data_IF_097031616110
#
_entry.id   IF_097031616110
#
_cell.length_a   1.000
_cell.length_b   1.000
_cell.length_c   1.000
_cell.angle_alpha   90.00
_cell.angle_beta   90.00
_cell.angle_gamma   90.00
#
_symmetry.space_group_name_H-M   'P 1'
#
loop_
_entity.id
_entity.type
_entity.pdbx_description
1 polymer ?
#
# COMPACT_ATOMS: atom_id res chain seq x y z
N UNK A 1 -19.01 -9.44 -2.80
CA UNK A 1 -17.37 -9.85 -1.74
C UNK A 1 -18.26 -11.04 -1.18
N UNK A 2 -16.93 -11.66 -0.77
CA UNK A 2 -16.99 -13.15 -0.15
C UNK A 2 -16.49 -12.84 1.40
N UNK A 3 -17.20 -13.78 1.99
CA UNK A 3 -16.66 -14.66 3.17
C UNK A 3 -15.76 -15.21 3.45
N UNK A 4 -14.54 -14.32 4.06
CA UNK A 4 -13.23 -15.21 4.01
C UNK A 4 -12.54 -15.76 5.08
N UNK A 5 -13.44 -15.80 6.07
CA UNK A 5 -13.14 -16.77 7.39
C UNK A 5 -14.65 -17.74 8.06
N UNK A 6 -14.43 -18.41 8.37
CA UNK A 6 -15.47 -19.11 9.43
C UNK A 6 -14.67 -19.19 10.87
N UNK A 7 -15.73 -19.87 11.82
CA UNK A 7 -15.31 -19.93 12.97
C UNK A 7 -15.51 -21.31 13.13
N UNK A 8 -14.40 -22.19 13.84
CA UNK A 8 -14.51 -23.52 14.54
C UNK A 8 -14.88 -23.33 15.99
N UNK A 9 -15.03 -24.95 16.58
CA UNK A 9 -15.94 -25.87 17.27
C UNK A 9 -15.45 -24.86 18.78
N UNK A 10 -14.53 -24.11 18.56
CA UNK A 10 -13.77 -23.58 19.82
C UNK A 10 -14.56 -21.68 19.57
N UNK A 11 -14.84 -21.53 18.76
CA UNK A 11 -15.13 -20.02 18.40
C UNK A 11 -13.98 -19.28 17.73
N UNK A 12 -13.25 -19.88 17.56
CA UNK A 12 -12.29 -19.32 16.75
C UNK A 12 -11.94 -18.66 15.12
N UNK A 13 -11.56 -17.80 14.47
CA UNK A 13 -11.79 -17.39 13.39
C UNK A 13 -10.93 -18.32 12.75
N UNK A 14 -10.96 -19.08 11.83
CA UNK A 14 -10.37 -19.50 10.60
C UNK A 14 -10.57 -18.77 9.22
N UNK A 15 -9.19 -18.41 8.94
CA UNK A 15 -9.30 -17.84 7.64
C UNK A 15 -9.14 -18.73 6.28
N UNK A 16 -9.91 -18.27 4.80
CA UNK A 16 -9.85 -19.21 3.81
C UNK A 16 -8.33 -19.59 3.35
N UNK A 17 -7.28 -18.66 3.70
CA UNK A 17 -5.67 -19.19 3.80
C UNK A 17 -5.44 -20.40 4.24
N UNK A 18 -6.16 -20.47 5.18
CA UNK A 18 -5.70 -21.70 6.60
C UNK A 18 -6.18 -22.72 6.39
N UNK A 19 -6.93 -22.73 5.56
CA UNK A 19 -8.24 -23.95 5.32
C UNK A 19 -7.70 -24.73 3.68
N UNK A 20 -7.94 -26.46 2.97
CA UNK A 20 -7.51 -26.86 1.61
C UNK A 20 -9.11 -26.60 1.15
N UNK A 21 -9.32 -26.65 0.11
CA UNK A 21 -10.42 -26.44 -0.63
C UNK A 21 -11.43 -27.72 -0.34
N UNK A 22 -12.12 -27.17 -0.50
CA UNK A 22 -13.58 -28.55 -0.04
C UNK A 22 -14.29 -28.44 1.22
N UNK A 23 -15.29 -29.18 1.65
CA UNK A 23 -15.84 -29.36 2.99
C UNK A 23 -14.96 -29.07 4.30
N UNK A 24 -15.63 -28.16 4.82
CA UNK A 24 -14.83 -28.07 6.09
C UNK A 24 -15.82 -28.02 7.35
N UNK A 25 -15.32 -27.98 8.56
CA UNK A 25 -15.99 -28.25 9.80
C UNK A 25 -16.39 -26.88 10.48
N UNK A 26 -15.81 -25.97 9.80
CA UNK A 26 -16.40 -24.60 10.15
C UNK A 26 -17.46 -24.24 9.59
N UNK A 27 -17.93 -23.19 10.86
CA UNK A 27 -19.51 -22.51 10.31
C UNK A 27 -19.59 -21.14 10.24
N UNK A 28 -20.69 -20.38 9.48
CA UNK A 28 -20.57 -19.34 9.50
C UNK A 28 -20.58 -18.24 10.42
N UNK A 29 -19.95 -17.43 11.40
CA UNK A 29 -19.95 -16.56 12.59
C UNK A 29 -21.83 -15.85 12.26
N UNK A 30 -22.44 -15.91 11.41
CA UNK A 30 -23.50 -15.15 11.48
C UNK A 30 -24.64 -16.01 11.37
N UNK A 31 -24.92 -17.35 10.71
CA UNK A 31 -26.09 -18.49 10.72
C UNK A 31 -25.80 -19.71 11.39
N UNK A 32 -24.65 -19.59 11.51
CA UNK A 32 -23.86 -21.00 12.31
C UNK A 32 -23.94 -22.47 11.16
N UNK A 33 -24.52 -21.68 9.94
CA UNK A 33 -24.61 -22.98 8.75
C UNK A 33 -23.00 -23.42 8.61
N UNK A 34 -23.05 -24.90 8.27
CA UNK A 34 -21.50 -25.42 7.69
C UNK A 34 -21.15 -24.58 6.50
N UNK A 35 -19.73 -24.57 6.56
CA UNK A 35 -18.73 -23.43 5.41
C UNK A 35 -18.56 -25.28 4.24
N UNK A 36 -18.10 -24.25 3.28
CA UNK A 36 -17.32 -24.82 2.11
C UNK A 36 -16.01 -24.46 1.85
N UNK A 37 -14.95 -24.49 1.71
CA UNK A 37 -14.12 -23.39 1.02
C UNK A 37 -13.77 -23.89 -0.21
N UNK A 38 -14.32 -22.70 -0.96
CA UNK A 38 -14.18 -22.34 -2.41
C UNK A 38 -12.86 -21.52 -2.82
N UNK A 39 -11.79 -22.13 -3.57
CA UNK A 39 -10.35 -21.51 -4.22
C UNK A 39 -10.85 -22.31 -5.68
N UNK A 40 -9.80 -21.06 -6.13
CA UNK A 40 -10.14 -21.36 -7.85
C UNK A 40 -9.27 -20.20 -8.28
N UNK A 41 -9.23 -20.03 -9.58
CA UNK A 41 -8.72 -19.68 -10.12
C UNK A 41 -9.16 -17.74 -10.74
N UNK A 42 -10.74 -18.28 -11.08
CA UNK A 42 -11.32 -16.72 -11.20
C UNK A 42 -12.02 -16.07 -10.35
N UNK A 43 -12.89 -16.39 -8.59
CA UNK A 43 -13.30 -15.48 -8.09
C UNK A 43 -11.78 -16.01 -6.88
N UNK A 44 -12.02 -14.86 -6.14
CA UNK A 44 -11.29 -14.58 -4.46
C UNK A 44 -11.37 -15.80 -3.65
N UNK A 45 -10.66 -16.43 -3.24
CA UNK A 45 -10.89 -17.43 -2.45
C UNK A 45 -11.78 -17.10 -1.47
N UNK A 46 -12.81 -17.63 -1.07
CA UNK A 46 -13.57 -17.68 0.08
C UNK A 46 -14.77 -18.81 0.71
N UNK A 47 -15.34 -18.68 1.51
CA UNK A 47 -16.31 -19.70 2.31
C UNK A 47 -17.20 -19.38 1.50
N UNK A 48 -18.18 -20.17 1.02
CA UNK A 48 -19.63 -20.76 0.85
C UNK A 48 -20.74 -21.64 2.18
N UNK A 49 -21.44 -21.23 2.16
CA UNK A 49 -22.46 -22.26 2.57
C UNK A 49 -22.67 -23.13 2.02
N UNK A 50 -22.87 -24.20 2.66
CA UNK A 50 -23.46 -25.07 2.80
C UNK A 50 -24.88 -25.30 2.21
N UNK A 51 -24.97 -24.85 1.47
CA UNK A 51 -27.09 -24.57 1.08
C UNK A 51 -27.16 -23.20 0.95
N UNK A 52 -28.20 -22.36 1.13
CA UNK A 52 -28.41 -20.65 1.03
C UNK A 52 -27.49 -19.92 1.59
N UNK A 53 -27.30 -18.76 1.18
CA UNK A 53 -26.31 -17.99 2.01
C UNK A 53 -27.56 -16.61 2.74
N UNK A 54 -26.99 -16.93 4.26
CA UNK A 54 -27.62 -16.08 4.96
C UNK A 54 -27.63 -14.50 4.44
N UNK A 55 -28.79 -13.81 4.96
CA UNK A 55 -29.15 -12.44 4.84
C UNK A 55 -27.81 -11.66 5.72
N UNK A 56 -27.73 -12.15 6.74
CA UNK A 56 -27.01 -11.61 7.91
C UNK A 56 -25.35 -11.19 7.08
N UNK A 57 -25.09 -12.28 6.70
CA UNK A 57 -23.90 -12.12 6.15
C UNK A 57 -23.56 -11.16 4.77
N UNK A 58 -24.63 -10.84 3.97
CA UNK A 58 -24.47 -10.20 2.63
C UNK A 58 -24.78 -8.89 3.55
N UNK A 59 -25.46 -8.29 4.56
CA UNK A 59 -25.63 -7.18 4.76
C UNK A 59 -24.19 -6.57 5.73
N UNK A 60 -23.92 -7.56 6.24
CA UNK A 60 -22.45 -7.41 6.83
C UNK A 60 -20.96 -7.29 6.35
N UNK A 61 -21.25 -8.46 5.41
CA UNK A 61 -19.95 -8.05 4.15
C UNK A 61 -20.53 -6.69 3.51
N UNK A 62 -21.47 -6.20 3.58
CA UNK A 62 -21.89 -4.45 2.30
C UNK A 62 -21.41 -3.53 3.79
N UNK A 63 -21.49 -4.01 4.93
CA UNK A 63 -21.45 -2.77 5.70
C UNK A 63 -19.75 -2.58 6.36
N UNK A 64 -18.77 -4.24 6.04
CA UNK A 64 -17.63 -4.15 7.05
C UNK A 64 -16.69 -4.05 5.66
N UNK A 65 -17.12 -3.61 4.37
CA UNK A 65 -16.03 -3.02 3.55
C UNK A 65 -14.89 -2.23 3.92
N UNK A 66 -13.50 -2.96 3.72
CA UNK A 66 -12.79 -1.88 3.50
C UNK A 66 -12.18 -0.46 2.72
N UNK A 67 -12.06 0.51 3.18
CA UNK A 67 -11.34 1.66 2.19
C UNK A 67 -10.85 1.99 1.21
N UNK A 68 -10.93 1.82 0.31
CA UNK A 68 -10.45 2.02 -1.10
C UNK A 68 -10.06 0.34 -1.30
N UNK A 69 -10.53 -0.53 -0.97
CA UNK A 69 -10.35 -1.68 -1.50
C UNK A 69 -11.50 -2.68 -1.96
N UNK A 70 -12.72 -2.70 -1.02
CA UNK A 70 -14.11 -2.85 -1.06
C UNK A 70 -14.81 -1.57 -1.34
N UNK A 71 -14.49 -0.56 -0.93
CA UNK A 71 -15.66 0.78 -1.47
C UNK A 71 -14.15 1.60 -2.18
N UNK A 72 -14.26 1.71 -3.32
CA UNK A 72 -13.55 2.65 -4.78
C UNK A 72 -13.40 3.90 -3.88
N UNK A 73 -14.84 4.16 -3.64
CA UNK A 73 -15.49 6.08 -2.92
C UNK A 73 -14.17 6.40 -1.85
N UNK A 74 -13.81 5.24 -0.95
CA UNK A 74 -13.49 5.32 0.05
C UNK A 74 -14.42 4.68 1.03
N UNK A 75 -15.95 4.68 0.70
CA UNK A 75 -16.76 4.57 2.07
C UNK A 75 -18.30 3.70 1.43
N UNK A 76 -18.89 3.23 2.21
CA UNK A 76 -20.51 2.16 1.17
C UNK A 76 -20.92 3.80 0.27
N UNK A 77 -21.75 3.37 -0.62
CA UNK A 77 -22.39 4.23 -1.23
C UNK A 77 -23.02 5.20 -1.03
N UNK A 78 -24.11 4.70 -0.01
CA UNK A 78 -25.20 5.25 0.63
C UNK A 78 -24.52 6.79 1.73
N UNK A 79 -23.40 6.42 2.46
CA UNK A 79 -22.36 7.19 2.87
C UNK A 79 -22.07 8.37 2.25
N UNK A 80 -21.48 7.73 0.97
CA UNK A 80 -20.42 8.22 0.61
C UNK A 80 -22.12 9.84 -0.37
N UNK A 81 -22.97 9.05 -0.38
CA UNK A 81 -23.98 10.41 -1.45
C UNK A 81 -24.58 11.15 -0.22
N UNK A 82 -24.62 10.46 1.14
CA UNK A 82 -24.96 11.73 2.18
C UNK A 82 -24.14 12.51 1.92
N UNK A 83 -22.33 12.28 2.42
CA UNK A 83 -21.84 13.59 2.78
C UNK A 83 -21.41 14.18 1.29
N UNK A 84 -21.68 13.87 -0.02
CA UNK A 84 -21.87 14.78 -0.71
C UNK A 84 -23.07 15.82 -1.22
N UNK A 85 -24.31 14.84 -0.30
CA UNK A 85 -25.19 16.00 -0.18
C UNK A 85 -24.68 17.14 0.79
N UNK A 86 -23.84 16.49 1.67
CA UNK A 86 -23.65 17.76 3.31
C UNK A 86 -23.06 18.37 2.78
N UNK A 87 -22.11 17.77 1.89
CA UNK A 87 -21.10 19.24 1.16
C UNK A 87 -21.58 20.33 0.47
N UNK A 88 -22.44 20.52 -0.71
CA UNK A 88 -23.06 20.92 -1.37
C UNK A 88 -24.30 21.78 -0.44
N UNK A 89 -24.83 21.87 0.12
CA UNK A 89 -26.12 22.34 1.09
C UNK A 89 -25.43 23.23 1.72
N UNK A 90 -25.47 24.98 1.64
CA UNK A 90 -25.40 25.73 2.17
C UNK A 90 -25.95 25.96 3.82
N UNK A 91 -26.97 25.02 3.66
CA UNK A 91 -27.63 25.27 5.17
C UNK A 91 -28.43 24.11 5.53
N UNK A 92 -28.11 23.88 6.66
CA UNK A 92 -29.07 22.30 6.92
C UNK A 92 -29.69 22.04 8.26
N UNK A 93 -30.63 21.31 7.85
CA UNK A 93 -31.37 21.17 9.02
C UNK A 93 -31.32 19.22 9.63
N UNK A 94 -31.42 18.93 10.52
CA UNK A 94 -31.38 17.53 11.20
C UNK A 94 -32.56 16.99 10.89
N UNK A 95 -33.63 17.47 10.39
CA UNK A 95 -35.05 17.18 10.07
C UNK A 95 -35.19 17.03 9.06
N UNK A 96 -34.68 17.22 7.84
CA UNK A 96 -34.15 16.59 6.74
C UNK A 96 -33.65 15.04 6.06
N UNK A 97 -33.13 14.85 7.39
CA UNK A 97 -33.10 13.45 6.79
C UNK A 97 -33.57 12.40 7.54
N UNK A 98 -34.17 11.45 6.79
CA UNK A 98 -34.35 9.85 7.25
C UNK A 98 -34.30 9.45 8.37
N UNK A 99 -34.89 8.56 9.05
CA UNK A 99 -33.99 8.12 10.56
C UNK A 99 -32.85 7.28 10.12
N UNK A 100 -32.60 6.71 9.18
CA UNK A 100 -31.54 6.28 8.28
C UNK A 100 -30.22 7.06 8.00
N UNK A 101 -30.24 7.93 7.68
CA UNK A 101 -29.74 9.02 7.19
C UNK A 101 -29.26 9.83 8.88
N UNK A 102 -29.89 10.15 9.69
CA UNK A 102 -29.82 10.69 10.81
C UNK A 102 -28.73 10.06 11.69
N UNK A 103 -28.84 8.95 11.39
CA UNK A 103 -27.95 7.81 12.42
C UNK A 103 -26.25 7.81 11.51
N UNK A 104 -26.75 7.86 10.23
CA UNK A 104 -25.43 7.97 9.53
C UNK A 104 -24.76 9.29 9.87
N UNK A 105 -24.97 11.02 9.75
CA UNK A 105 -24.97 11.53 10.32
C UNK A 105 -24.34 11.89 11.69
N UNK A 106 -24.75 11.03 12.59
CA UNK A 106 -24.55 11.61 14.46
C UNK A 106 -23.22 10.51 13.65
N UNK A 107 -23.56 9.21 13.43
CA UNK A 107 -22.18 8.62 13.00
C UNK A 107 -20.90 8.75 12.29
N UNK A 108 -21.09 10.06 11.69
CA UNK A 108 -20.17 11.16 11.08
C UNK A 108 -19.81 11.93 11.91
N UNK A 109 -20.16 12.25 12.74
CA UNK A 109 -20.28 13.39 13.84
C UNK A 109 -18.99 12.74 14.83
N UNK A 110 -19.51 11.53 15.26
CA UNK A 110 -19.14 10.63 16.35
C UNK A 110 -17.62 10.28 16.15
N UNK A 111 -17.67 9.50 14.69
CA UNK A 111 -16.65 9.05 14.53
C UNK A 111 -15.30 10.28 13.78
N UNK A 112 -16.09 11.84 13.79
CA UNK A 112 -14.96 12.79 13.77
C UNK A 112 -14.71 13.21 11.72
N UNK A 113 -15.23 12.49 11.20
CA UNK A 113 -15.66 12.32 9.56
C UNK A 113 -16.29 14.38 9.68
N UNK A 114 -16.87 14.57 10.61
CA UNK A 114 -17.87 15.84 10.54
C UNK A 114 -17.37 16.41 12.15
N UNK A 115 -16.94 17.67 12.13
CA UNK A 115 -16.51 18.53 13.57
C UNK A 115 -17.95 19.08 13.48
N UNK A 116 -18.33 19.13 14.52
CA UNK A 116 -19.47 20.30 15.05
C UNK A 116 -18.86 21.83 14.97
N UNK A 117 -19.99 22.64 14.79
CA UNK A 117 -19.75 24.15 14.42
C UNK A 117 -21.06 24.71 14.82
N UNK A 118 -20.46 26.26 15.10
CA UNK A 118 -21.83 27.03 15.84
C UNK A 118 -22.18 27.62 14.39
N UNK A 119 -22.55 27.41 13.44
CA UNK A 119 -22.73 27.79 12.39
C UNK A 119 -24.26 27.67 11.68
N UNK A 120 -24.75 28.17 11.03
CA UNK A 120 -25.63 27.85 9.70
C UNK A 120 -26.02 26.50 9.22
N UNK A 121 -24.77 26.09 9.18
CA UNK A 121 -24.51 24.62 9.10
C UNK A 121 -24.09 24.30 10.05
N UNK A 122 -24.28 23.33 11.12
CA UNK A 122 -24.07 22.39 12.45
C UNK A 122 -23.01 21.70 12.56
N UNK A 123 -22.35 21.90 11.18
CA UNK A 123 -20.90 20.97 11.27
C UNK A 123 -20.24 21.35 9.75
N UNK A 124 -18.45 21.30 10.23
CA UNK A 124 -17.72 21.91 9.30
C UNK A 124 -17.10 20.07 8.67
N UNK A 125 -16.49 20.15 7.44
CA UNK A 125 -16.15 19.00 7.21
C UNK A 125 -14.37 18.63 7.83
N UNK A 126 -14.58 17.81 8.37
CA UNK A 126 -12.54 17.35 8.24
C UNK A 126 -11.69 17.14 7.12
N UNK A 127 -10.36 17.21 7.57
CA UNK A 127 -9.50 17.18 6.21
C UNK A 127 -9.66 16.14 5.85
N UNK A 128 -10.29 15.08 6.35
CA UNK A 128 -10.48 13.45 5.49
C UNK A 128 -11.82 13.44 4.75
N UNK A 129 -12.57 14.10 5.47
CA UNK A 129 -13.57 14.34 4.84
C UNK A 129 -14.42 15.40 3.24
N UNK A 130 -13.48 16.50 3.42
CA UNK A 130 -13.01 17.11 2.53
C UNK A 130 -12.09 16.50 1.67
N UNK A 131 -11.07 15.61 1.37
CA UNK A 131 -10.39 14.85 0.70
C UNK A 131 -11.03 13.86 0.29
N UNK A 132 -12.13 13.29 0.71
CA UNK A 132 -12.90 11.82 0.31
C UNK A 132 -13.54 13.15 -0.44
N UNK A 133 -14.51 14.10 -0.68
CA UNK A 133 -15.39 14.31 -1.33
C UNK A 133 -14.75 15.35 -2.50
N UNK A 134 -13.22 15.66 -2.24
CA UNK A 134 -12.68 16.16 -3.91
C UNK A 134 -12.09 15.10 -4.14
N UNK A 135 -12.07 13.83 -3.99
CA UNK A 135 -11.72 12.75 -4.88
C UNK A 135 -12.65 12.09 -5.50
N UNK A 136 -14.18 11.94 -4.64
CA UNK A 136 -15.33 11.38 -5.50
C UNK A 136 -15.84 12.63 -6.56
N UNK A 137 -15.73 13.96 -6.43
CA UNK A 137 -15.30 14.33 -7.38
C UNK A 137 -14.78 14.66 -8.91
N UNK A 138 -13.99 14.17 -8.98
CA UNK A 138 -13.38 14.02 -10.07
C UNK A 138 -11.90 15.28 -9.28
N UNK A 139 -12.21 16.27 -8.87
CA UNK A 139 -10.92 17.03 -8.59
C UNK A 139 -9.81 16.90 -8.16
N UNK A 140 -9.66 15.54 -7.35
CA UNK A 140 -8.30 15.11 -6.93
C UNK A 140 -7.72 13.92 -8.20
N UNK A 141 -7.32 14.77 -9.41
CA UNK A 141 -6.96 13.28 -10.81
C UNK A 141 -5.86 12.96 -10.48
N UNK A 142 -5.09 13.76 -9.66
CA UNK A 142 -3.75 13.22 -9.75
C UNK A 142 -2.71 13.40 -7.92
N UNK A 143 -3.40 12.35 -7.38
CA UNK A 143 -2.92 12.24 -6.02
C UNK A 143 -1.88 10.86 -6.03
N UNK A 144 -0.19 10.75 -5.41
CA UNK A 144 0.46 9.55 -5.57
C UNK A 144 -0.37 8.07 -5.01
N UNK A 145 -0.08 7.13 -4.95
CA UNK A 145 -0.52 6.48 -4.30
C UNK A 145 -0.39 6.69 -2.41
N UNK A 146 0.57 7.43 -2.03
CA UNK A 146 0.70 8.04 -0.76
C UNK A 146 -0.32 8.80 -0.33
N UNK A 147 -1.15 9.60 -0.91
CA UNK A 147 -2.61 10.12 -0.45
C UNK A 147 -3.86 9.00 -0.11
N UNK A 148 -3.40 8.26 -1.29
CA UNK A 148 -4.67 7.39 -0.83
C UNK A 148 -4.16 6.49 0.38
N UNK A 149 -3.09 6.49 0.55
CA UNK A 149 -2.60 5.76 1.80
C UNK A 149 -2.71 6.11 2.82
N UNK A 150 -2.62 7.33 3.23
CA UNK A 150 -2.83 8.46 4.08
C UNK A 150 -4.07 8.26 4.49
N UNK A 151 -4.77 9.18 3.62
CA UNK A 151 -6.19 8.79 3.66
C UNK A 151 -6.99 7.37 4.16
N UNK A 152 -6.46 6.05 3.51
CA UNK A 152 -7.17 4.89 3.81
C UNK A 152 -6.61 4.37 5.19
N UNK A 153 -5.36 4.88 5.95
CA UNK A 153 -5.10 5.02 7.35
C UNK A 153 -6.21 5.45 8.58
N UNK A 154 -6.67 7.09 8.00
CA UNK A 154 -7.56 7.75 8.61
C UNK A 154 -9.11 7.07 8.88
N UNK A 155 -9.24 6.69 7.05
CA UNK A 155 -10.28 6.25 7.15
C UNK A 155 -10.58 5.14 8.09
N UNK A 156 -9.39 4.11 8.12
CA UNK A 156 -9.76 2.74 8.80
C UNK A 156 -10.17 2.81 10.26
N UNK A 157 -9.64 4.15 10.81
CA UNK A 157 -10.07 4.60 12.60
C UNK A 157 -11.74 5.09 12.50
N UNK A 158 -11.87 5.95 11.44
CA UNK A 158 -12.76 6.63 11.31
C UNK A 158 -14.15 6.08 10.97
N UNK A 159 -14.09 4.65 9.83
CA UNK A 159 -14.78 3.64 9.81
C UNK A 159 -15.12 2.76 10.84
N UNK A 160 -14.00 2.54 11.79
CA UNK A 160 -14.07 1.45 12.94
C UNK A 160 -14.88 2.59 14.11
N UNK A 161 -14.87 3.70 14.18
CA UNK A 161 -15.55 4.50 15.16
C UNK A 161 -17.20 4.69 14.60
N UNK A 162 -17.58 4.85 13.41
CA UNK A 162 -19.04 4.63 12.56
C UNK A 162 -19.42 3.63 12.84
N UNK A 163 -18.75 2.75 12.67
CA UNK A 163 -19.38 1.07 12.82
C UNK A 163 -19.55 0.93 14.36
N UNK A 164 -18.77 1.11 15.40
CA UNK A 164 -19.22 1.00 16.45
C UNK A 164 -20.28 2.06 17.24
N UNK A 165 -20.20 3.09 16.76
CA UNK A 165 -21.67 3.81 17.13
C UNK A 165 -22.83 3.60 16.49
N UNK A 166 -23.30 2.78 15.16
CA UNK A 166 -24.19 2.02 14.91
C UNK A 166 -24.03 0.54 15.62
N UNK A 167 -23.28 -0.12 16.00
CA UNK A 167 -23.42 -1.08 16.33
C UNK A 167 -24.31 -0.77 18.13
N UNK A 168 -23.50 -0.08 18.76
CA UNK A 168 -24.63 0.42 20.04
C UNK A 168 -26.15 0.45 19.55
N UNK A 169 -26.79 1.55 18.69
CA UNK A 169 -28.11 1.77 18.36
C UNK A 169 -28.81 0.62 17.58
N UNK A 170 -27.65 0.03 16.59
CA UNK A 170 -28.73 -1.56 16.42
C UNK A 170 -28.62 -2.69 17.08
N UNK A 171 -27.49 -3.26 18.20
CA UNK A 171 -26.97 -4.11 18.59
C UNK A 171 -26.59 -4.65 18.14
N UNK A 172 -25.90 -4.25 16.78
CA UNK A 172 -24.94 -5.59 15.96
C UNK A 172 -23.45 -5.45 16.29
N UNK A 173 -22.69 -6.93 15.54
CA UNK A 173 -21.34 -6.80 15.92
C UNK A 173 -20.50 -6.62 15.33
N UNK A 174 -20.79 -5.62 14.02
CA UNK A 174 -20.42 -5.21 12.87
C UNK A 174 -18.58 -4.85 12.61
N UNK A 175 -18.55 -3.88 13.67
CA UNK A 175 -17.25 -2.95 14.42
C UNK A 175 -16.51 -4.35 14.44
N UNK A 176 -16.24 -5.43 15.28
CA UNK A 176 -15.67 -6.77 15.92
C UNK A 176 -15.13 -7.24 13.89
N UNK A 177 -16.29 -7.16 13.24
CA UNK A 177 -16.49 -8.01 12.14
C UNK A 177 -15.18 -7.19 11.25
N UNK A 178 -15.21 -5.99 11.02
CA UNK A 178 -14.64 -5.15 10.55
C UNK A 178 -12.91 -4.87 10.66
N UNK A 179 -13.27 -5.48 12.07
CA UNK A 179 -11.58 -5.48 13.04
C UNK A 179 -10.98 -6.77 12.83
N UNK A 180 -11.50 -8.13 12.19
CA UNK A 180 -10.98 -9.06 12.02
C UNK A 180 -10.37 -8.90 10.75
N UNK A 181 -11.58 -8.00 9.57
CA UNK A 181 -11.13 -8.10 8.12
C UNK A 181 -10.46 -7.38 7.97
N UNK A 182 -10.06 -6.40 8.53
CA UNK A 182 -8.91 -5.46 8.31
C UNK A 182 -7.73 -5.74 8.58
N UNK A 183 -7.52 -6.44 9.88
CA UNK A 183 -6.40 -7.44 10.30
C UNK A 183 -5.99 -8.28 9.15
N UNK A 184 -7.18 -9.17 8.82
CA UNK A 184 -6.55 -9.87 7.83
C UNK A 184 -6.11 -9.15 6.46
N UNK A 185 -6.47 -7.83 6.27
CA UNK A 185 -6.16 -7.10 4.70
C UNK A 185 -4.50 -6.26 5.25
N UNK A 186 -4.52 -6.13 6.25
CA UNK A 186 -3.26 -5.72 6.84
C UNK A 186 -2.22 -6.55 7.16
N UNK A 187 -2.00 -7.89 7.09
CA UNK A 187 -1.14 -9.03 6.97
C UNK A 187 -0.98 -9.40 5.44
N UNK A 188 -0.95 -8.82 4.19
CA UNK A 188 -1.16 -8.41 3.08
C UNK A 188 -0.27 -7.66 2.58
N UNK A 189 1.14 -8.20 1.59
CA UNK A 189 2.17 -6.79 1.33
C UNK A 189 2.05 -6.64 -0.21
N UNK A 190 1.88 -5.16 -0.95
CA UNK A 190 2.10 -4.88 -1.67
C UNK A 190 3.17 -5.36 -2.31
N UNK A 191 3.26 -6.02 -3.64
CA UNK A 191 4.57 -5.76 -4.66
C UNK A 191 4.50 -5.77 -6.35
N UNK A 192 5.51 -4.92 -6.66
CA UNK A 192 5.54 -4.39 -8.04
C UNK A 192 6.72 -5.46 -8.49
N UNK A 193 6.67 -5.71 -9.34
CA UNK A 193 7.15 -6.71 -10.37
C UNK A 193 7.81 -6.24 -11.76
N UNK A 194 8.92 -6.22 -12.46
CA UNK A 194 9.23 -6.41 -13.67
C UNK A 194 9.30 -7.72 -14.35
N UNK A 195 8.49 -8.02 -15.39
CA UNK A 195 8.78 -9.44 -16.18
C UNK A 195 9.32 -8.94 -17.75
N UNK A 196 10.33 -9.51 -18.16
CA UNK A 196 10.45 -9.66 -19.47
C UNK A 196 9.85 -10.89 -20.03
N UNK A 197 8.70 -11.15 -20.65
CA UNK A 197 8.31 -12.55 -21.49
C UNK A 197 8.49 -12.19 -22.81
N UNK A 198 8.92 -13.31 -23.33
CA UNK A 198 8.55 -13.98 -24.69
C UNK A 198 7.72 -14.62 -25.66
N UNK A 199 6.82 -14.28 -25.89
CA UNK A 199 5.93 -15.34 -26.97
C UNK A 199 5.78 -14.37 -28.40
N UNK A 200 5.77 -15.90 -29.59
CA UNK A 200 5.46 -15.49 -30.77
C UNK A 200 6.87 -14.75 -31.46
N UNK A 201 8.04 -15.01 -30.59
CA UNK A 201 9.44 -14.03 -31.02
C UNK A 201 9.10 -13.00 -31.08
N UNK A 202 8.12 -12.16 -30.01
CA UNK A 202 7.90 -11.05 -29.55
C UNK A 202 8.51 -11.24 -27.87
N UNK A 203 9.52 -9.99 -27.26
CA UNK A 203 9.59 -9.30 -26.22
C UNK A 203 8.59 -8.45 -25.93
N UNK A 204 8.05 -8.75 -24.54
CA UNK A 204 6.75 -8.01 -23.77
C UNK A 204 7.90 -7.51 -22.66
N UNK A 205 8.24 -6.25 -22.17
CA UNK A 205 8.43 -5.97 -20.97
C UNK A 205 6.95 -5.60 -20.30
N UNK A 206 6.62 -6.27 -18.76
CA UNK A 206 5.68 -5.90 -18.19
C UNK A 206 5.82 -5.39 -16.93
N UNK A 207 4.87 -5.17 -16.51
CA UNK A 207 4.77 -4.72 -14.82
C UNK A 207 3.41 -6.10 -14.22
N UNK A 208 4.38 -6.28 -13.22
CA UNK A 208 2.78 -7.11 -12.72
C UNK A 208 2.80 -6.29 -10.99
N UNK A 209 1.49 -5.96 -10.88
CA UNK A 209 1.18 -5.38 -9.34
C UNK A 209 0.55 -6.56 -8.53
N UNK A 210 0.36 -6.56 -7.11
CA UNK A 210 0.01 -7.43 -6.64
C UNK A 210 -0.08 -7.54 -5.18
N UNK A 211 -0.62 -8.03 -4.39
CA UNK A 211 -0.75 -8.56 -3.12
C UNK A 211 -0.12 -9.66 -2.65
N UNK A 212 0.72 -10.15 -1.50
CA UNK A 212 0.69 -11.49 -1.29
C UNK A 212 0.83 -11.50 0.45
N UNK A 213 0.45 -12.30 0.86
CA UNK A 213 0.94 -12.76 2.57
C UNK A 213 2.14 -13.50 2.75
N UNK A 214 2.70 -14.25 1.36
CA UNK A 214 3.49 -15.32 1.52
C UNK A 214 5.03 -14.29 1.13
N UNK A 215 6.36 -14.86 0.98
CA UNK A 215 7.72 -14.39 1.29
C UNK A 215 7.46 -13.70 -0.97
N UNK A 216 8.15 -13.02 -0.81
CA UNK A 216 7.69 -12.54 -2.44
C UNK A 216 9.21 -13.12 -3.03
N UNK A 217 9.42 -14.04 -2.78
CA UNK A 217 10.22 -15.36 -3.41
C UNK A 217 9.53 -16.25 -4.10
N UNK A 218 8.97 -16.42 -3.24
CA UNK A 218 8.27 -18.03 -3.12
C UNK A 218 6.91 -17.26 -4.35
N UNK A 219 6.58 -16.06 -4.05
CA UNK A 219 5.51 -15.55 -5.13
C UNK A 219 6.09 -15.55 -6.44
N UNK A 220 7.16 -14.85 -6.93
CA UNK A 220 8.00 -14.90 -8.36
C UNK A 220 8.66 -16.35 -8.34
N UNK A 221 8.41 -17.61 -8.15
CA UNK A 221 8.43 -18.39 -8.31
C UNK A 221 7.29 -18.88 -9.06
N UNK A 222 5.87 -18.91 -8.38
CA UNK A 222 4.89 -19.40 -8.51
C UNK A 222 4.32 -18.13 -10.25
N UNK A 223 4.55 -17.15 -9.79
CA UNK A 223 4.58 -16.19 -11.28
C UNK A 223 5.27 -16.73 -12.49
N UNK A 224 6.43 -17.51 -12.14
CA UNK A 224 7.49 -17.84 -12.86
C UNK A 224 6.59 -19.10 -13.81
N UNK A 225 6.22 -19.74 -12.64
CA UNK A 225 5.40 -20.91 -13.45
C UNK A 225 3.45 -21.29 -13.95
N UNK A 226 3.50 -19.80 -13.68
CA UNK A 226 2.28 -19.27 -14.01
C UNK A 226 2.71 -19.17 -15.70
N UNK A 227 3.67 -17.93 -15.65
CA UNK A 227 3.74 -17.07 -17.05
C UNK A 227 4.01 -17.99 -18.29
N UNK A 228 5.16 -19.61 -17.41
CA UNK A 228 5.50 -20.59 -18.30
C UNK A 228 4.15 -20.87 -19.23
N UNK A 229 3.25 -21.13 -18.97
CA UNK A 229 1.78 -21.49 -20.22
C UNK A 229 1.96 -20.37 -21.48
N UNK A 230 2.53 -19.40 -20.77
CA UNK A 230 2.22 -18.22 -22.56
C UNK A 230 3.17 -17.96 -22.84
N UNK A 231 4.38 -18.05 -22.48
CA UNK A 231 5.40 -17.75 -23.14
C UNK A 231 6.83 -18.24 -22.18
N UNK A 232 8.31 -18.15 -22.53
CA UNK A 232 9.19 -18.07 -22.14
C UNK A 232 9.36 -16.91 -21.07
N UNK A 233 9.77 -16.57 -20.15
CA UNK A 233 10.18 -16.13 -19.16
C UNK A 233 11.71 -15.43 -18.91
N UNK A 234 11.65 -14.58 -19.78
CA UNK A 234 13.59 -14.23 -19.70
C UNK A 234 14.16 -14.02 -17.89
N UNK A 235 13.36 -12.62 -17.55
CA UNK A 235 13.45 -12.36 -16.16
C UNK A 235 12.35 -11.57 -15.25
N UNK A 236 12.78 -12.30 -14.09
CA UNK A 236 11.57 -11.22 -13.29
C UNK A 236 12.74 -10.46 -12.33
N UNK A 237 12.39 -9.41 -12.17
CA UNK A 237 13.01 -8.45 -11.55
C UNK A 237 11.83 -7.28 -10.49
N UNK A 238 12.28 -7.73 -8.76
CA UNK A 238 11.29 -7.53 -7.73
C UNK A 238 11.43 -5.70 -7.89
N UNK A 239 11.08 -4.73 -8.19
CA UNK A 239 10.98 -3.40 -7.86
C UNK A 239 10.60 -2.99 -6.67
N UNK A 240 9.51 -3.45 -6.14
CA UNK A 240 9.05 -3.05 -4.78
C UNK A 240 8.38 -4.15 -3.97
N UNK A 241 8.71 -4.02 -2.70
CA UNK A 241 7.61 -4.97 -1.53
C UNK A 241 7.46 -4.06 -0.63
N UNK A 242 6.46 -3.96 -0.45
CA UNK A 242 5.61 -3.04 0.60
C UNK A 242 4.88 -3.17 1.41
N UNK A 243 5.47 -3.90 2.86
CA UNK A 243 5.01 -4.40 4.01
C UNK A 243 3.81 -3.47 4.64
N UNK A 244 2.48 -3.95 4.52
CA UNK A 244 1.04 -4.16 4.83
C UNK A 244 0.61 -3.27 4.30
N UNK A 245 0.85 -3.33 2.98
CA UNK A 245 0.11 -2.32 1.97
C UNK A 245 -0.93 -2.90 1.20
N UNK A 246 -1.25 -4.08 1.14
CA UNK A 246 -1.73 -5.19 -0.09
C UNK A 246 -3.52 -4.46 -0.17
N UNK A 247 -4.17 -3.79 0.85
CA UNK A 247 -5.19 -3.20 0.52
C UNK A 247 -5.06 -2.02 -0.78
N UNK A 248 -3.78 -1.26 -1.15
CA UNK A 248 -3.90 -0.09 -2.17
C UNK A 248 -3.97 -1.35 -3.30
N UNK A 249 -3.58 -2.31 -3.61
CA UNK A 249 -3.72 -3.02 -4.90
C UNK A 249 -4.63 -2.70 -5.73
N UNK A 250 -5.91 -2.70 -5.51
CA UNK A 250 -7.10 -2.16 -6.34
C UNK A 250 -6.70 -1.06 -6.25
N UNK A 251 -6.71 0.12 -5.87
CA UNK A 251 -6.53 1.67 -6.41
C UNK A 251 -4.94 1.58 -7.42
N UNK A 252 -3.85 0.82 -7.60
CA UNK A 252 -3.08 0.69 -8.13
C UNK A 252 -3.79 0.00 -9.71
N UNK A 253 -4.20 -1.16 -9.41
CA UNK A 253 -4.76 -1.67 -10.44
C UNK A 253 -5.88 -0.86 -11.43
N UNK A 254 -6.58 0.11 -10.79
CA UNK A 254 -7.43 1.44 -10.90
C UNK A 254 -6.66 2.42 -11.98
N UNK A 255 -5.92 2.73 -11.43
CA UNK A 255 -4.77 4.12 -11.97
C UNK A 255 -3.99 3.23 -13.18
N UNK A 256 -3.75 2.43 -13.54
CA UNK A 256 -3.16 1.95 -14.79
C UNK A 256 -3.76 1.09 -15.28
N UNK A 257 -5.33 0.81 -15.49
CA UNK A 257 -6.05 0.68 -15.90
C UNK A 257 -6.05 0.46 -17.54
N UNK A 258 -6.11 1.91 -17.86
CA UNK A 258 -5.48 2.20 -19.20
C UNK A 258 -4.21 1.19 -20.00
N UNK A 259 -3.31 0.97 -19.15
CA UNK A 259 -1.89 0.13 -19.51
C UNK A 259 -2.09 -0.88 -19.19
N UNK A 260 -3.68 -1.76 -19.17
CA UNK A 260 -3.77 -2.61 -18.79
C UNK A 260 -3.24 -4.39 -20.02
N UNK A 261 -2.08 -5.13 -19.85
CA UNK A 261 -1.66 -6.44 -20.53
C UNK A 261 -2.72 -7.23 -20.57
N UNK A 262 -3.27 -7.59 -22.09
CA UNK A 262 -4.29 -8.59 -21.98
C UNK A 262 -4.07 -9.73 -22.20
N UNK A 263 -3.42 -10.86 -21.43
CA UNK A 263 -3.78 -12.40 -21.93
C UNK A 263 -4.27 -13.28 -20.57
N UNK A 264 -4.81 -14.24 -21.41
CA UNK A 264 -5.94 -15.41 -20.36
C UNK A 264 -6.78 -14.15 -19.56
N UNK A 265 -6.89 -14.38 -18.16
CA UNK A 265 -8.00 -13.89 -17.57
C UNK A 265 -7.18 -13.01 -15.91
N UNK A 266 -6.18 -12.29 -16.60
CA UNK A 266 -5.01 -12.07 -15.80
C UNK A 266 -5.59 -10.39 -16.50
N UNK A 267 -5.74 -9.50 -14.94
CA UNK A 267 -6.11 -8.29 -14.72
C UNK A 267 -4.76 -7.10 -13.95
N UNK A 268 -3.63 -8.04 -13.91
CA UNK A 268 -3.04 -7.52 -12.57
C UNK A 268 -1.53 -7.08 -13.55
N UNK A 269 -1.22 -6.99 -14.95
CA UNK A 269 -0.27 -7.22 -15.90
C UNK A 269 -0.36 -5.66 -16.55
N UNK A 270 0.86 -4.86 -16.94
CA UNK A 270 1.08 -3.65 -17.61
C UNK A 270 1.83 -3.59 -18.73
N UNK A 271 1.77 -2.94 -20.08
CA UNK A 271 3.06 -2.71 -20.22
C UNK A 271 3.57 -1.63 -19.73
N UNK A 272 4.58 -2.30 -19.57
CA UNK A 272 5.94 -0.92 -18.87
C UNK A 272 6.36 0.29 -19.59
N UNK A 273 6.20 -0.63 -20.60
CA UNK A 273 6.81 1.20 -21.25
C UNK A 273 5.66 2.51 -21.04
N UNK A 274 4.49 1.93 -20.93
CA UNK A 274 3.14 3.36 -20.88
C UNK A 274 2.86 3.30 -19.12
N UNK A 275 3.24 2.42 -18.53
CA UNK A 275 3.36 2.19 -17.15
C UNK A 275 3.91 2.93 -16.15
N UNK A 276 5.44 2.88 -16.43
CA UNK A 276 6.77 2.91 -15.55
C UNK A 276 6.39 4.93 -14.97
N UNK A 277 5.88 5.44 -15.93
CA UNK A 277 5.63 7.52 -15.64
C UNK A 277 4.88 7.19 -14.33
N UNK A 278 3.73 6.45 -14.36
CA UNK A 278 2.44 6.30 -13.50
C UNK A 278 3.06 5.92 -12.07
N UNK A 279 3.53 4.81 -12.00
CA UNK A 279 4.32 4.13 -10.84
C UNK A 279 5.28 4.79 -10.85
N UNK A 280 6.27 5.63 -11.36
CA UNK A 280 6.95 6.34 -10.40
C UNK A 280 5.87 7.80 -9.53
N UNK A 281 5.27 8.59 -10.31
CA UNK A 281 4.45 9.25 -9.74
C UNK A 281 3.18 8.66 -8.41
N UNK A 282 3.26 7.43 -8.20
CA UNK A 282 3.07 6.52 -7.01
C UNK A 282 3.79 7.26 -6.06
N UNK A 283 4.74 7.29 -6.07
CA UNK A 283 5.33 7.76 -4.96
C UNK A 283 6.02 6.98 -3.78
N UNK A 284 5.92 5.47 -4.51
CA UNK A 284 5.82 4.05 -3.80
C UNK A 284 6.88 4.01 -2.31
N UNK A 285 7.72 4.70 -2.85
CA UNK A 285 9.34 5.01 -1.80
C UNK A 285 8.98 6.19 -0.59
N UNK A 286 7.97 6.42 -0.72
CA UNK A 286 7.74 7.31 0.16
C UNK A 286 6.44 7.17 1.33
N UNK A 287 5.66 6.04 0.98
CA UNK A 287 4.99 5.62 1.96
C UNK A 287 5.55 5.02 3.16
N UNK A 288 6.60 4.77 3.57
CA UNK A 288 7.02 4.46 5.02
C UNK A 288 6.90 3.14 5.26
N UNK A 289 7.60 3.17 6.60
CA UNK A 289 7.17 0.78 7.23
C UNK A 289 6.13 1.35 8.17
N UNK A 290 5.05 0.75 7.55
CA UNK A 290 4.02 0.30 8.52
C UNK A 290 4.24 -0.59 9.64
N UNK A 291 3.76 -0.20 10.53
CA UNK A 291 3.64 -1.02 11.80
C UNK A 291 2.22 -1.73 12.18
N UNK A 292 1.62 -2.56 12.06
CA UNK A 292 0.51 -3.37 12.20
C UNK A 292 0.48 -4.10 13.72
N UNK A 293 -0.50 -3.64 14.67
CA UNK A 293 -1.07 -4.84 15.59
C UNK A 293 -2.45 -4.32 15.32
N UNK A 294 -2.50 -5.73 15.09
CA UNK A 294 -3.98 -6.50 14.58
C UNK A 294 -4.55 -5.21 13.20
N UNK A 295 -5.69 -4.74 13.85
CA UNK A 295 -6.20 -3.77 13.30
C UNK A 295 -5.92 -2.48 13.26
N UNK A 296 -4.95 -2.38 13.70
CA UNK A 296 -4.38 -0.82 14.18
C UNK A 296 -3.11 -0.72 13.10
N UNK A 297 -2.62 0.83 12.84
CA UNK A 297 -1.71 0.96 11.96
C UNK A 297 -0.91 2.21 12.32
N UNK A 298 0.51 2.24 12.54
CA UNK A 298 1.07 3.20 12.80
C UNK A 298 2.11 3.37 11.42
N UNK A 299 2.66 4.76 10.91
CA UNK A 299 3.46 4.83 9.89
C UNK A 299 4.71 5.11 9.88
N UNK A 300 6.10 4.48 10.40
CA UNK A 300 7.26 5.33 10.51
C UNK A 300 8.09 5.21 9.18
N UNK A 301 8.67 6.77 8.96
CA UNK A 301 9.77 7.12 8.30
C UNK A 301 9.12 7.20 6.66
N UNK A 302 7.82 8.35 6.99
CA UNK A 302 6.50 8.55 5.41
C UNK A 302 7.42 10.13 5.43
N UNK A 303 7.50 10.09 4.16
CA UNK A 303 8.33 11.16 3.45
C UNK A 303 10.05 11.78 3.74
N UNK A 304 10.16 10.55 4.36
CA UNK A 304 11.57 10.45 5.20
C UNK A 304 12.63 10.88 4.35
N UNK A 305 12.94 10.46 3.20
CA UNK A 305 13.63 11.04 2.04
C UNK A 305 13.11 12.88 1.77
N UNK A 306 12.18 12.83 1.48
CA UNK A 306 12.02 14.80 1.26
C UNK A 306 12.35 15.66 2.46
N UNK A 307 11.97 14.82 3.43
CA UNK A 307 12.33 15.70 5.17
C UNK A 307 13.54 15.96 5.33
N UNK A 308 14.48 14.48 5.39
CA UNK A 308 15.94 14.70 4.97
C UNK A 308 16.40 15.48 4.32
N UNK A 309 15.65 15.60 2.61
CA UNK A 309 16.70 16.66 2.51
C UNK A 309 16.16 17.83 1.96
N UNK A 310 14.66 18.34 2.86
CA UNK A 310 14.47 19.54 3.44
C UNK A 310 15.31 20.10 4.25
N UNK A 311 15.32 19.57 5.42
CA UNK A 311 16.40 19.67 6.77
C UNK A 311 18.38 19.59 6.38
N UNK A 312 18.52 19.09 5.36
CA UNK A 312 19.97 19.33 4.85
C UNK A 312 20.20 20.77 4.19
N UNK A 313 19.18 21.13 3.42
CA UNK A 313 18.78 21.86 2.69
C UNK A 313 18.83 23.67 3.53
N UNK A 314 17.70 23.09 4.33
CA UNK A 314 17.89 24.32 5.80
C UNK A 314 19.25 24.19 6.54
N UNK A 315 19.59 23.53 6.81
CA UNK A 315 21.05 23.18 7.80
C UNK A 315 22.33 24.17 6.72
N UNK A 316 21.89 23.69 5.65
CA UNK A 316 23.06 24.51 4.61
C UNK A 316 22.71 25.53 4.40
N UNK A 317 21.81 25.91 4.46
CA UNK A 317 20.68 27.89 4.21
C UNK A 317 21.40 28.24 5.16
N UNK A 318 21.20 27.94 6.67
CA UNK A 318 21.09 28.67 7.79
C UNK A 318 22.88 28.41 8.65
N UNK A 319 23.24 27.31 8.12
CA UNK A 319 24.54 27.62 9.05
C UNK A 319 25.68 26.98 8.20
N UNK A 320 26.13 27.81 6.96
CA UNK A 320 26.66 27.38 5.79
C UNK A 320 27.45 26.31 5.67
N UNK A 321 26.75 25.02 7.06
CA UNK A 321 27.90 24.03 6.83
C UNK A 321 27.51 22.87 5.74
N UNK A 322 28.77 22.21 5.52
CA UNK A 322 28.83 21.13 4.57
C UNK A 322 28.10 20.21 5.42
N UNK A 323 27.01 19.44 4.98
CA UNK A 323 26.32 18.20 5.66
C UNK A 323 27.26 16.97 4.84
N UNK A 324 28.12 16.31 5.51
CA UNK A 324 28.67 15.33 4.78
C UNK A 324 29.96 15.15 5.21
N UNK A 325 31.29 13.72 4.78
CA UNK A 325 32.30 14.48 4.79
C UNK A 325 33.04 15.34 4.72
N UNK A 326 34.06 16.33 5.03
CA UNK A 326 34.96 17.38 5.40
C UNK A 326 35.66 17.17 4.19
N UNK A 327 35.38 18.02 3.15
CA UNK A 327 36.70 17.72 1.72
C UNK A 327 37.75 17.92 2.46
N UNK A 328 38.86 16.83 1.90
CA UNK A 328 40.22 17.30 2.48
C UNK A 328 40.75 17.99 1.59
N UNK A 329 41.76 18.98 1.78
CA UNK A 329 42.26 19.17 0.85
C UNK A 329 43.40 18.54 0.21
N UNK A 330 44.39 18.82 -0.72
CA UNK A 330 44.75 17.77 -1.73
C UNK A 330 46.19 17.20 -0.67
N UNK A 331 46.86 18.11 -0.09
CA UNK A 331 48.26 18.09 0.90
C UNK A 331 47.09 17.07 2.21
N UNK A 332 45.79 16.95 2.71
CA UNK A 332 45.34 16.14 4.05
C UNK A 332 45.40 14.96 3.01
N UNK A 333 44.79 15.18 2.08
CA UNK A 333 44.60 13.14 1.37
C UNK A 333 45.87 13.05 0.91
N UNK A 334 47.02 13.74 0.83
CA UNK A 334 48.49 12.75 0.40
C UNK A 334 48.94 12.60 1.40
N UNK A 335 48.91 13.25 3.13
CA UNK A 335 48.99 12.89 3.87
C UNK A 335 48.52 12.06 4.58
N UNK A 336 47.36 11.57 4.43
CA UNK A 336 46.49 10.32 5.39
C UNK A 336 46.37 9.41 4.75
N UNK A 337 47.16 9.21 3.34
CA UNK A 337 47.30 8.39 2.15
C UNK A 337 48.94 7.57 2.06
N UNK A 338 49.50 8.10 2.91
CA UNK A 338 51.04 7.89 3.01
C UNK A 338 51.59 6.61 2.10
N UNK A 339 50.82 5.38 2.39
CA UNK A 339 51.15 4.06 1.95
C UNK A 339 51.07 4.01 0.67
N UNK A 340 50.03 4.76 -0.03
CA UNK A 340 49.61 5.11 -1.45
C UNK A 340 50.75 5.70 -2.08
N UNK A 341 51.28 6.98 -1.33
CA UNK A 341 52.20 7.54 -1.90
C UNK A 341 53.62 7.18 -2.08
N UNK A 342 53.56 5.64 -1.41
CA UNK A 342 54.84 5.35 -1.22
C UNK A 342 54.49 4.16 -2.29
N UNK A 343 53.89 3.56 -2.09
CA UNK A 343 53.37 2.80 -3.87
C UNK A 343 53.91 3.43 -4.95
N UNK A 344 53.25 4.61 -5.54
CA UNK A 344 53.27 5.12 -6.27
C UNK A 344 54.54 5.38 -6.75
N UNK A 345 55.25 6.13 -5.62
CA UNK A 345 56.70 5.87 -5.64
C UNK A 345 57.60 4.65 -6.34
N UNK A 346 57.07 3.71 -5.69
CA UNK A 346 58.24 2.60 -5.97
C UNK A 346 57.47 1.96 -7.77
N UNK A 347 56.68 2.72 -8.32
CA UNK A 347 56.04 2.65 -9.56
C UNK A 347 55.27 1.28 -9.72
N UNK A 348 54.42 1.23 -8.68
CA UNK A 348 53.38 -0.18 -8.59
C UNK A 348 51.82 0.39 -9.10
N UNK A 349 51.52 -0.77 -9.94
CA UNK A 349 50.24 -0.71 -10.54
C UNK A 349 49.25 -0.24 -9.81
N UNK A 350 47.79 -0.09 -10.38
CA UNK A 350 46.49 0.23 -9.41
C UNK A 350 46.33 -0.99 -8.22
N UNK A 351 46.24 -2.06 -9.18
CA UNK A 351 45.99 -3.60 -8.56
C UNK A 351 47.07 -3.90 -7.54
N UNK A 352 48.57 -3.68 -7.35
CA UNK A 352 49.41 -4.03 -6.85
C UNK A 352 49.07 -2.88 -5.54
N UNK A 353 49.40 -1.85 -5.72
CA UNK A 353 49.04 -1.18 -4.92
C UNK A 353 47.93 -1.29 -4.26
N UNK A 354 46.78 -1.91 -4.67
CA UNK A 354 45.79 -2.57 -3.65
C UNK A 354 45.42 -3.91 -2.81
N UNK A 355 46.65 -4.68 -3.40
CA UNK A 355 46.88 -4.97 -2.68
C UNK A 355 47.90 -5.20 -1.27
N UNK A 356 48.50 -4.22 -1.46
CA UNK A 356 49.81 -3.78 -0.67
C UNK A 356 49.23 -3.01 0.30
N UNK A 357 48.20 -1.99 0.05
CA UNK A 357 47.80 -1.00 1.26
C UNK A 357 45.95 -1.43 1.66
N UNK A 358 45.66 -2.56 1.10
CA UNK A 358 44.25 -2.60 1.30
C UNK A 358 43.17 -1.48 1.01
N UNK A 359 43.62 -0.45 0.33
CA UNK A 359 42.63 0.36 0.19
C UNK A 359 41.59 0.60 -0.87
N UNK A 360 40.46 0.93 -1.00
CA UNK A 360 39.94 0.87 -2.45
C UNK A 360 40.54 1.43 -3.87
N UNK A 361 40.49 0.74 -4.81
CA UNK A 361 40.92 1.09 -6.04
C UNK A 361 40.94 2.68 -6.54
N UNK A 362 39.47 2.84 -6.31
CA UNK A 362 38.99 4.37 -6.29
C UNK A 362 39.77 5.05 -5.80
N UNK A 363 40.22 5.12 -4.49
CA UNK A 363 40.95 5.89 -3.33
C UNK A 363 42.64 6.10 -3.95
N UNK A 364 42.84 4.31 -4.00
CA UNK A 364 44.75 4.84 -5.06
C UNK A 364 44.53 5.89 -6.14
N UNK A 365 43.52 5.24 -6.99
CA UNK A 365 43.61 6.37 -8.81
C UNK A 365 43.94 7.63 -8.12
N UNK A 366 42.32 8.06 -7.22
CA UNK A 366 42.85 9.99 -7.06
C UNK A 366 43.72 10.33 -5.87
N UNK A 367 44.33 9.33 -5.34
CA UNK A 367 45.61 9.66 -5.20
C UNK A 367 46.58 9.84 -6.04
N UNK A 368 46.77 8.87 -6.87
CA UNK A 368 47.91 8.40 -8.21
C UNK A 368 47.33 10.01 -8.89
N UNK A 369 46.33 10.37 -9.34
CA UNK A 369 46.00 11.43 -9.96
C UNK A 369 45.95 12.18 -9.22
N UNK A 370 46.25 12.46 -7.73
CA UNK A 370 46.55 13.75 -7.47
C UNK A 370 48.57 14.37 -7.37
N UNK A 371 48.99 13.18 -7.69
CA UNK A 371 50.24 13.33 -7.51
C UNK A 371 50.80 13.67 -8.96
N UNK A 372 50.32 12.73 -9.62
CA UNK A 372 50.44 13.74 -11.49
C UNK A 372 50.09 14.73 -11.67
N UNK A 373 49.39 15.11 -10.82
CA UNK A 373 49.21 16.69 -11.65
C UNK A 373 49.76 17.58 -10.50
N UNK A 374 50.48 17.57 -9.74
CA UNK A 374 51.32 18.00 -8.77
C UNK A 374 52.68 18.10 -9.01
N UNK A 375 53.22 17.11 -10.16
CA UNK A 375 54.43 17.04 -10.93
C UNK A 375 54.17 17.56 -12.18
#
# INVERSE_FOLDING_TARGET
MFLNYGVDQYGESVYISEVDAGKTELVCPFCQALLVAKKGNVLEHHFAHLGPTCNDLKQTLSQTGVPFFDYQSGLPNYQMSLLLKLNRWRTFSRHWLTSRQKLVYDSFLDSGLLLPAENVKPFKLSDEADALVRLNQGYMRCRGLLSYAQLQEALFRIRLKMLTYIDLDTGSNTATFYKQRLSSYLKQHLYVISVKLEFSDVSYPLLKIGMTRRKVTERVAEIKTELSKYGTVIEIKVLGYYEHYGALERVMLQMLSDHRFKFGTHQEYFYAITANSLIERCMLDSLGRRIVNEHEVKVLYRDHKAKVKAGQARQKLLNNRHLGRKLKSNQELLNDHQDIVSAFGAGLSLRNANELTGKSINTIRKVYDLIKRTR
#
